data_IF_712044145883
#
_entry.id   IF_712044145883
#
_cell.length_a   1.000
_cell.length_b   1.000
_cell.length_c   1.000
_cell.angle_alpha   90.00
_cell.angle_beta   90.00
_cell.angle_gamma   90.00
#
_symmetry.space_group_name_H-M   'P 1'
#
loop_
_entity.id
_entity.type
_entity.pdbx_description
1 polymer ?
#
# COMPACT_ATOMS: atom_id res chain seq x y z
N UNK A 1 -2.90 -4.94 14.72
CA UNK A 1 -1.69 -5.10 13.62
C UNK A 1 -0.65 -3.68 14.36
N UNK A 2 -0.18 -2.77 14.24
CA UNK A 2 0.57 -1.71 14.54
C UNK A 2 0.89 -2.33 15.88
N UNK A 3 0.29 -2.46 17.21
CA UNK A 3 1.11 -2.20 18.48
C UNK A 3 1.07 -3.71 18.71
N UNK A 4 -0.28 -4.39 18.69
CA UNK A 4 0.37 -5.99 19.03
C UNK A 4 1.31 -7.01 18.17
N UNK A 5 1.06 -6.70 16.68
CA UNK A 5 2.00 -7.44 15.61
C UNK A 5 3.47 -6.61 15.04
N UNK A 6 3.56 -5.69 15.89
CA UNK A 6 4.78 -4.16 14.99
C UNK A 6 4.66 -4.57 13.23
N UNK A 7 3.31 -4.27 13.34
CA UNK A 7 3.39 -4.33 11.75
C UNK A 7 2.55 -3.31 10.78
N UNK A 8 3.03 -2.95 9.51
CA UNK A 8 2.50 -1.78 9.05
C UNK A 8 2.57 -2.10 7.37
N UNK A 9 1.75 -2.02 7.01
CA UNK A 9 1.38 -2.11 5.21
C UNK A 9 2.45 -1.13 4.34
N UNK A 10 2.93 -0.96 3.77
CA UNK A 10 3.34 -0.83 2.48
C UNK A 10 3.02 -1.09 0.95
N UNK A 11 2.14 -1.68 1.09
CA UNK A 11 1.12 -1.77 -0.17
C UNK A 11 -0.67 -2.50 0.24
N UNK A 12 -1.21 -1.94 -0.28
CA UNK A 12 -2.56 -2.31 -0.08
C UNK A 12 -3.19 -2.61 -1.34
N UNK A 13 -4.85 -3.28 -1.47
CA UNK A 13 -5.81 -3.39 -2.18
C UNK A 13 -7.00 -3.68 -1.63
N UNK A 14 -7.69 -2.50 -1.92
CA UNK A 14 -9.54 -2.63 -1.38
C UNK A 14 -10.33 -4.00 -1.52
N UNK A 15 -11.08 -4.25 -0.89
CA UNK A 15 -11.86 -5.50 -0.89
C UNK A 15 -12.65 -5.04 -2.03
N UNK A 16 -13.11 -6.05 -2.99
CA UNK A 16 -13.76 -5.86 -4.13
C UNK A 16 -13.49 -4.89 -5.27
N UNK A 17 -12.30 -4.47 -4.87
CA UNK A 17 -11.78 -3.07 -5.39
C UNK A 17 -12.47 -1.57 -5.63
N UNK A 18 -13.54 -1.69 -4.82
CA UNK A 18 -13.86 -0.29 -4.07
C UNK A 18 -12.66 0.86 -3.88
N UNK A 19 -13.48 1.80 -4.84
CA UNK A 19 -12.81 2.90 -4.59
C UNK A 19 -13.78 4.66 -4.40
N UNK A 20 -13.48 5.49 -3.92
CA UNK A 20 -13.92 6.88 -4.06
C UNK A 20 -13.17 7.97 -4.09
N UNK A 21 -13.11 9.30 -4.32
CA UNK A 21 -12.21 10.08 -4.04
C UNK A 21 -11.56 10.79 -2.89
N UNK A 22 -12.38 10.32 -1.96
CA UNK A 22 -12.58 10.98 -0.27
C UNK A 22 -11.55 9.66 -0.07
N UNK A 23 -11.93 8.35 0.04
CA UNK A 23 -11.02 7.04 0.40
C UNK A 23 -9.63 7.48 -0.84
N UNK A 24 -9.53 7.70 -1.98
CA UNK A 24 -8.17 7.94 -2.60
C UNK A 24 -7.34 9.04 -1.74
N UNK A 25 -8.05 9.95 -1.06
CA UNK A 25 -7.19 11.01 -0.28
C UNK A 25 -7.19 10.56 0.90
N UNK A 26 -7.56 9.86 1.35
CA UNK A 26 -7.45 9.37 2.62
C UNK A 26 -6.11 8.10 2.86
N UNK A 27 -6.02 7.55 1.55
CA UNK A 27 -4.94 6.44 1.25
C UNK A 27 -3.72 6.93 0.99
N UNK A 28 -3.61 8.15 0.34
CA UNK A 28 -2.61 9.21 -0.32
C UNK A 28 -1.85 9.18 0.91
N UNK A 29 -1.98 9.60 1.81
CA UNK A 29 -1.65 9.91 3.31
C UNK A 29 -0.78 8.52 3.99
N UNK A 30 -1.17 7.30 4.01
CA UNK A 30 -1.36 6.25 4.23
C UNK A 30 0.07 5.61 3.75
N UNK A 31 -0.72 5.02 2.76
CA UNK A 31 0.05 3.84 1.81
C UNK A 31 0.63 4.15 0.51
N UNK A 32 1.93 4.19 0.22
CA UNK A 32 2.46 4.77 -1.11
C UNK A 32 2.01 3.27 -2.01
N UNK A 33 1.40 2.35 -1.91
CA UNK A 33 1.08 1.57 -3.24
C UNK A 33 -0.42 1.15 -2.94
N UNK A 34 -0.87 1.47 -4.20
CA UNK A 34 -1.89 0.52 -4.13
C UNK A 34 -2.05 -0.18 -5.91
N UNK A 35 -3.01 -1.35 -5.20
CA UNK A 35 -2.74 -2.43 -6.05
C UNK A 35 -4.62 -2.61 -6.63
N UNK A 36 -5.53 -1.43 -5.92
CA UNK A 36 -6.51 -1.69 -6.24
C UNK A 36 -7.29 -1.28 -7.69
N UNK A 37 -6.24 -0.61 -8.95
CA UNK A 37 -7.29 -0.76 -10.12
C UNK A 37 -7.85 -2.07 -10.63
N UNK A 38 -8.61 -2.20 -11.41
CA UNK A 38 -9.28 -3.41 -12.13
C UNK A 38 -9.77 -2.54 -13.28
N UNK A 39 -9.15 -2.00 -14.10
CA UNK A 39 -9.65 -0.96 -15.66
C UNK A 39 -9.83 -2.70 -16.38
N UNK A 40 -11.16 -2.75 -17.09
CA UNK A 40 -11.81 -0.98 -17.52
C UNK A 40 -13.24 -1.54 -17.06
N UNK A 41 -12.97 -2.13 -15.66
CA UNK A 41 -14.63 -3.18 -14.81
C UNK A 41 -14.96 -1.53 -14.22
N UNK A 42 -15.89 -1.85 -14.04
CA UNK A 42 -16.95 -0.99 -13.56
C UNK A 42 -18.45 -2.20 -12.81
N UNK A 43 -18.88 -1.62 -11.61
CA UNK A 43 -20.28 -2.45 -11.24
C UNK A 43 -20.56 -0.96 -9.96
N UNK A 44 -21.79 -0.13 -10.56
CA UNK A 44 -22.23 0.83 -9.74
C UNK A 44 -23.96 0.70 -9.76
N UNK A 45 -24.63 -0.37 -8.63
CA UNK A 45 -25.67 -0.94 -8.21
C UNK A 45 -26.28 -0.39 -7.26
N UNK A 46 -27.34 0.52 -7.78
CA UNK A 46 -28.23 1.08 -7.57
C UNK A 46 -28.77 0.79 -5.75
N UNK A 47 -28.94 -0.09 -5.33
CA UNK A 47 -30.13 -0.34 -3.88
C UNK A 47 -29.03 -2.09 -3.27
N UNK A 48 -28.05 -2.62 -3.74
CA UNK A 48 -27.55 -3.68 -3.28
C UNK A 48 -26.04 -3.58 -2.65
N UNK A 49 -25.70 -2.23 -1.92
CA UNK A 49 -24.93 -3.06 -1.11
C UNK A 49 -25.38 -3.63 0.12
N UNK A 50 -24.33 -4.47 0.58
CA UNK A 50 -22.79 -4.92 0.34
C UNK A 50 -22.85 -5.88 -1.03
N UNK A 51 -23.72 -6.54 -0.94
CA UNK A 51 -24.08 -8.00 -1.80
C UNK A 51 -23.57 -7.85 -3.18
N UNK A 52 -23.82 -6.38 -3.71
CA UNK A 52 -23.07 -6.71 -5.37
C UNK A 52 -21.95 -6.14 -5.59
N UNK A 53 -21.09 -5.39 -4.69
CA UNK A 53 -19.50 -4.73 -4.36
C UNK A 53 -19.23 -3.75 -5.55
N UNK A 54 -19.46 -2.31 -5.37
CA UNK A 54 -19.47 -1.06 -5.68
C UNK A 54 -17.89 -0.91 -6.29
N UNK A 55 -17.69 -0.97 -7.13
CA UNK A 55 -16.47 -0.50 -7.92
C UNK A 55 -16.47 0.70 -8.99
N UNK A 56 -15.66 1.39 -9.88
CA UNK A 56 -15.40 2.12 -10.98
C UNK A 56 -13.91 2.30 -11.29
N UNK A 57 -13.43 1.17 -12.30
CA UNK A 57 -12.57 1.61 -12.93
C UNK A 57 -12.47 2.04 -14.39
N UNK A 58 -13.12 2.31 -15.29
CA UNK A 58 -13.79 2.16 -16.28
C UNK A 58 -12.52 3.20 -17.01
N UNK A 59 -12.15 4.14 -15.81
CA UNK A 59 -11.38 5.84 -16.38
C UNK A 59 -9.71 5.41 -16.74
N UNK A 60 -9.77 4.18 -15.47
CA UNK A 60 -8.30 4.16 -15.30
C UNK A 60 -7.42 3.73 -16.37
N UNK A 61 -5.67 4.17 -16.39
CA UNK A 61 -5.21 3.60 -16.91
C UNK A 61 -5.35 1.84 -17.56
N UNK A 62 -5.12 1.27 -18.65
CA UNK A 62 -5.24 -0.34 -19.05
C UNK A 62 -3.61 -0.94 -18.79
N UNK A 63 -2.25 0.22 -18.62
CA UNK A 63 -1.06 -0.32 -18.59
C UNK A 63 -1.19 -1.24 -17.61
N UNK A 64 0.34 -1.53 -17.29
CA UNK A 64 1.01 -2.57 -16.30
C UNK A 64 1.74 -1.75 -15.56
N UNK A 65 1.94 -0.37 -15.69
CA UNK A 65 3.45 0.00 -15.24
C UNK A 65 2.70 1.11 -14.07
N UNK A 66 1.70 1.02 -13.36
CA UNK A 66 0.96 2.27 -12.51
C UNK A 66 0.90 3.53 -12.83
N UNK A 67 0.34 4.51 -12.76
CA UNK A 67 0.29 5.96 -12.15
C UNK A 67 -0.34 6.48 -10.75
N UNK A 68 0.28 8.03 -10.77
CA UNK A 68 -0.37 8.66 -9.92
C UNK A 68 -1.70 9.06 -10.21
N UNK A 69 -2.41 9.27 -9.20
CA UNK A 69 -3.72 9.40 -9.10
C UNK A 69 -4.09 10.95 -9.49
N UNK A 70 -5.02 11.74 -9.46
CA UNK A 70 -5.38 12.84 -9.79
C UNK A 70 -6.08 13.02 -8.12
N UNK A 71 -6.43 14.15 -7.50
CA UNK A 71 -7.16 14.31 -6.15
C UNK A 71 -8.84 14.79 -6.43
N UNK A 72 -9.03 14.83 -7.34
CA UNK A 72 -10.64 15.00 -7.81
C UNK A 72 -10.97 13.65 -8.45
N UNK A 73 -10.39 12.98 -8.83
CA UNK A 73 -10.80 11.74 -9.87
C UNK A 73 -9.32 10.82 -9.89
N UNK A 74 -9.54 9.65 -9.12
CA UNK A 74 -8.59 9.21 -8.78
C UNK A 74 -8.50 7.84 -9.64
N UNK A 75 -9.09 7.95 -10.84
CA UNK A 75 -8.39 6.71 -12.08
C UNK A 75 -8.19 7.61 -12.90
N UNK A 76 -8.17 9.07 -12.86
CA UNK A 76 -6.56 9.40 -13.81
C UNK A 76 -5.40 9.65 -13.07
N UNK A 77 -4.70 10.08 -14.56
CA UNK A 77 -3.33 10.27 -13.88
C UNK A 77 -3.53 11.70 -13.70
N UNK A 78 -2.98 12.19 -12.23
CA UNK A 78 -2.13 12.81 -11.47
C UNK A 78 -1.23 13.53 -10.42
N UNK A 79 -0.88 14.26 -9.70
CA UNK A 79 -0.04 14.70 -9.26
C UNK A 79 -0.07 14.14 -7.34
N UNK A 80 -0.95 13.30 -6.86
CA UNK A 80 -0.78 12.59 -5.50
C UNK A 80 0.62 11.79 -6.16
N UNK A 81 1.18 11.27 -4.47
CA UNK A 81 2.59 10.72 -4.73
C UNK A 81 2.07 8.83 -4.35
N UNK A 82 1.26 8.56 -3.97
CA UNK A 82 1.18 7.05 -4.60
C UNK A 82 0.83 6.37 -5.35
N UNK A 83 1.20 5.32 -5.76
CA UNK A 83 1.43 4.86 -6.62
C UNK A 83 -0.01 3.83 -6.87
N UNK A 84 -0.84 3.68 -8.14
CA UNK A 84 -1.99 2.60 -8.27
C UNK A 84 -1.57 1.59 -9.47
N UNK A 85 -1.34 1.08 -9.19
CA UNK A 85 -1.14 -0.11 -10.05
C UNK A 85 -2.41 -1.14 -10.22
N UNK A 86 -2.74 -1.53 -11.67
CA UNK A 86 -3.59 -2.58 -12.24
C UNK A 86 -3.34 -3.85 -11.65
N UNK A 87 -4.54 -4.03 -10.80
CA UNK A 87 -4.77 -5.78 -10.58
C UNK A 87 -5.30 -6.80 -11.47
N UNK A 88 -5.15 -7.89 -11.58
CA UNK A 88 -6.07 -8.86 -12.75
C UNK A 88 -6.99 -9.47 -11.21
N UNK A 89 -8.15 -9.09 -11.38
CA UNK A 89 -9.01 -10.30 -10.40
C UNK A 89 -9.42 -11.12 -11.58
N UNK A 90 -9.44 -11.19 -12.71
CA UNK A 90 -10.29 -12.39 -13.80
C UNK A 90 -9.23 -12.91 -14.26
N UNK A 91 -9.29 -14.34 -13.79
CA UNK A 91 -8.74 -15.65 -14.07
C UNK A 91 -8.53 -15.78 -15.30
N UNK A 92 -8.37 -14.57 -16.03
CA UNK A 92 -8.39 -14.82 -17.79
C UNK A 92 -7.27 -14.55 -18.53
N UNK A 93 -6.68 -14.98 -18.87
CA UNK A 93 -5.14 -14.70 -19.62
C UNK A 93 -5.67 -13.44 -21.11
N UNK A 94 -6.26 -12.93 -20.67
CA UNK A 94 -6.36 -11.77 -21.58
C UNK A 94 -6.44 -10.72 -21.10
N UNK A 95 -4.59 -10.41 -22.10
CA UNK A 95 -4.33 -9.29 -21.27
C UNK A 95 -2.72 -8.88 -21.61
N UNK A 96 -2.05 -10.25 -21.22
CA UNK A 96 -0.68 -11.00 -20.86
C UNK A 96 0.03 -10.95 -22.15
N UNK A 97 -0.13 -10.84 -23.22
CA UNK A 97 0.51 -10.83 -24.63
C UNK A 97 1.13 -9.40 -24.42
N UNK A 98 0.13 -8.34 -24.26
CA UNK A 98 0.71 -7.16 -24.19
C UNK A 98 1.44 -6.92 -22.97
N UNK A 99 1.55 -7.61 -21.91
CA UNK A 99 2.98 -7.52 -21.28
C UNK A 99 3.91 -7.98 -21.37
N UNK A 100 4.08 -9.43 -22.26
CA UNK A 100 5.53 -9.96 -23.00
C UNK A 100 5.61 -8.91 -23.69
N UNK A 101 4.55 -8.51 -24.59
CA UNK A 101 5.19 -7.72 -25.84
C UNK A 101 5.88 -6.68 -25.19
N UNK A 102 5.77 -5.58 -24.11
CA UNK A 102 6.41 -4.50 -23.67
C UNK A 102 7.24 -5.30 -23.20
N UNK A 103 7.47 -6.14 -22.53
CA UNK A 103 8.75 -6.71 -21.64
C UNK A 103 9.82 -6.96 -22.66
N UNK A 104 9.72 -7.64 -23.58
CA UNK A 104 10.67 -7.86 -25.01
C UNK A 104 11.17 -6.44 -25.72
N UNK A 105 10.07 -5.95 -25.32
CA UNK A 105 10.66 -3.79 -26.05
C UNK A 105 11.32 -3.12 -25.03
N UNK A 106 12.06 -4.11 -24.01
CA UNK A 106 12.66 -3.79 -23.04
C UNK A 106 11.92 -3.23 -21.68
N UNK A 107 10.63 -2.94 -21.46
CA UNK A 107 10.04 -1.96 -20.82
C UNK A 107 9.48 -3.20 -19.49
N UNK A 108 9.98 -3.08 -18.77
CA UNK A 108 9.47 -3.86 -17.20
C UNK A 108 8.03 -3.47 -17.25
N UNK A 109 7.35 -4.65 -16.86
CA UNK A 109 6.18 -4.48 -16.66
C UNK A 109 5.59 -5.29 -15.22
N UNK A 110 4.31 -4.97 -14.43
CA UNK A 110 4.12 -5.40 -13.15
C UNK A 110 2.44 -6.24 -13.77
N UNK A 111 2.53 -7.69 -13.25
CA UNK A 111 1.56 -8.24 -13.47
C UNK A 111 1.33 -8.52 -11.88
N UNK A 112 -0.24 -7.72 -11.12
CA UNK A 112 -0.72 -8.40 -9.90
C UNK A 112 -1.95 -9.10 -9.93
N UNK A 113 -1.42 -10.28 -9.54
CA UNK A 113 -2.68 -11.26 -9.62
C UNK A 113 -3.38 -11.65 -7.77
N UNK A 114 -4.22 -11.69 -8.01
CA UNK A 114 -5.31 -12.02 -6.43
C UNK A 114 -6.24 -12.79 -6.63
N UNK A 115 -6.24 -14.07 -5.42
CA UNK A 115 -7.13 -15.10 -4.81
C UNK A 115 -7.95 -14.63 -3.88
N UNK A 116 -8.97 -14.96 -3.85
CA UNK A 116 -10.11 -14.53 -2.63
C UNK A 116 -10.04 -15.55 -1.29
N UNK A 117 -9.58 -16.73 -1.83
CA UNK A 117 -9.62 -17.64 -1.29
C UNK A 117 -8.66 -19.11 -1.31
N UNK A 118 -8.14 -20.04 -0.10
CA UNK A 118 -7.42 -21.18 -0.48
C UNK A 118 -7.70 -21.93 -1.99
N UNK A 119 -9.04 -22.35 -1.82
CA UNK A 119 -9.30 -22.71 -3.24
C UNK A 119 -9.16 -22.44 -4.52
N UNK A 120 -9.46 -20.95 -4.21
CA UNK A 120 -8.84 -19.92 -5.83
C UNK A 120 -7.01 -20.48 -5.83
N UNK A 121 -6.35 -20.13 -4.84
CA UNK A 121 -5.19 -20.50 -4.80
C UNK A 121 -4.66 -21.60 -5.70
N UNK A 122 -5.03 -23.20 -5.65
CA UNK A 122 -4.97 -23.47 -6.47
C UNK A 122 -5.41 -23.60 -7.55
N UNK A 123 -5.83 -23.48 -7.79
CA UNK A 123 -6.46 -22.99 -9.68
C UNK A 123 -5.83 -22.49 -9.76
N UNK A 124 -4.80 -20.98 -9.04
CA UNK A 124 -3.96 -19.77 -9.40
C UNK A 124 -2.48 -20.76 -10.01
N UNK A 125 -2.00 -21.87 -9.31
CA UNK A 125 -1.24 -22.51 -9.38
C UNK A 125 -1.07 -23.49 -10.17
N UNK A 126 -1.99 -24.29 -10.49
CA UNK A 126 -2.01 -25.42 -11.33
C UNK A 126 -2.76 -24.91 -12.69
N UNK A 127 -2.96 -24.02 -12.81
CA UNK A 127 -3.69 -23.29 -14.00
C UNK A 127 -2.99 -21.90 -14.72
N UNK A 128 -3.11 -20.54 -14.00
CA UNK A 128 -3.23 -19.59 -14.60
C UNK A 128 -1.76 -19.42 -14.43
N UNK A 129 -0.89 -20.04 -13.67
CA UNK A 129 0.32 -19.98 -13.62
C UNK A 129 1.51 -20.26 -14.39
N UNK A 130 1.01 -21.92 -14.65
CA UNK A 130 1.50 -22.32 -15.57
C UNK A 130 1.62 -21.95 -17.21
N UNK A 131 0.54 -21.43 -17.46
CA UNK A 131 -0.42 -20.57 -18.37
C UNK A 131 0.76 -19.31 -18.98
N UNK A 132 0.77 -18.65 -17.68
CA UNK A 132 1.61 -17.24 -17.92
C UNK A 132 3.07 -17.78 -17.89
N UNK A 133 3.09 -18.87 -17.13
CA UNK A 133 5.16 -19.07 -17.42
C UNK A 133 5.47 -19.52 -18.53
N UNK A 134 4.53 -20.10 -19.22
CA UNK A 134 4.19 -20.35 -20.85
C UNK A 134 4.20 -19.63 -21.93
N UNK A 135 3.41 -18.58 -22.01
CA UNK A 135 3.29 -17.63 -22.59
C UNK A 135 5.12 -16.98 -22.20
N UNK A 136 5.64 -16.58 -21.34
CA UNK A 136 6.54 -15.81 -20.89
C UNK A 136 8.07 -16.14 -21.47
N UNK A 137 7.99 -17.67 -21.34
CA UNK A 137 9.20 -18.91 -22.16
C UNK A 137 8.37 -18.43 -23.82
N UNK A 138 7.93 -18.22 -24.76
CA UNK A 138 7.29 -18.50 -25.55
C UNK A 138 8.10 -16.70 -25.99
N UNK A 139 7.59 -15.59 -25.44
CA UNK A 139 8.01 -14.59 -25.54
C UNK A 139 9.55 -13.83 -25.19
N UNK A 140 10.49 -15.19 -24.66
CA UNK A 140 11.66 -14.68 -24.51
C UNK A 140 11.83 -13.64 -23.35
N UNK A 141 10.52 -13.68 -22.44
CA UNK A 141 11.05 -12.83 -21.08
C UNK A 141 11.25 -13.44 -20.02
N UNK A 142 12.03 -12.92 -19.16
CA UNK A 142 12.46 -13.35 -17.84
C UNK A 142 11.05 -12.75 -16.62
N UNK A 143 10.91 -13.64 -16.11
CA UNK A 143 9.93 -13.11 -15.28
C UNK A 143 9.98 -13.65 -13.80
N UNK A 144 9.85 -12.57 -12.43
CA UNK A 144 10.51 -13.10 -11.09
C UNK A 144 9.35 -12.34 -10.28
N UNK A 145 9.12 -13.47 -9.19
CA UNK A 145 7.95 -13.69 -8.63
C UNK A 145 8.77 -12.64 -7.31
N UNK A 146 7.91 -11.87 -6.54
CA UNK A 146 8.76 -10.47 -5.56
C UNK A 146 6.83 -10.27 -4.85
N UNK A 147 7.25 -10.03 -3.34
CA UNK A 147 6.37 -9.06 -3.23
C UNK A 147 5.80 -7.85 -3.73
N UNK A 148 4.03 -7.20 -3.63
CA UNK A 148 3.91 -6.33 -3.97
C UNK A 148 4.57 -4.93 -3.93
N UNK A 149 5.10 -4.90 -2.58
CA UNK A 149 6.13 -3.40 -2.63
C UNK A 149 7.26 -4.00 -3.26
N UNK A 150 7.87 -4.78 -3.32
CA UNK A 150 9.09 -5.31 -3.71
C UNK A 150 8.85 -5.11 -5.56
N UNK A 151 7.69 -5.60 -5.95
CA UNK A 151 7.38 -5.00 -7.01
C UNK A 151 7.34 -3.20 -7.82
N UNK A 152 6.73 -3.01 -6.73
CA UNK A 152 5.80 -1.78 -6.84
C UNK A 152 7.32 -0.92 -6.47
N UNK A 153 8.46 -1.21 -6.01
CA UNK A 153 9.78 -0.71 -5.85
C UNK A 153 10.49 -0.13 -6.97
N UNK A 154 10.52 -1.52 -7.60
CA UNK A 154 11.20 -2.28 -8.94
C UNK A 154 10.80 -1.23 -9.92
N UNK A 155 9.39 -1.09 -10.44
CA UNK A 155 8.83 -0.79 -11.39
C UNK A 155 8.76 0.83 -11.68
N UNK A 156 8.78 1.46 -9.88
CA UNK A 156 9.06 2.84 -9.96
C UNK A 156 10.12 3.29 -9.87
N UNK A 157 11.69 2.24 -9.57
CA UNK A 157 12.92 2.88 -9.79
C UNK A 157 13.30 3.45 -8.42
N UNK A 158 12.49 3.13 -7.40
CA UNK A 158 13.25 2.97 -6.06
C UNK A 158 13.46 1.65 -5.36
N UNK A 159 13.96 0.87 -5.98
CA UNK A 159 13.86 -0.01 -4.84
C UNK A 159 15.44 0.06 -4.05
N UNK A 160 16.16 0.84 -4.81
CA UNK A 160 17.50 0.93 -3.97
C UNK A 160 16.97 1.88 -2.71
N UNK A 161 16.25 2.75 -2.56
CA UNK A 161 16.00 3.94 -1.01
C UNK A 161 16.18 2.90 -0.02
N UNK A 162 16.82 3.00 1.00
CA UNK A 162 16.62 2.45 1.96
C UNK A 162 15.62 2.66 2.99
N UNK A 163 15.56 1.80 3.84
CA UNK A 163 14.28 2.11 5.04
C UNK A 163 14.16 3.56 5.67
N UNK A 164 13.48 4.25 6.68
CA UNK A 164 13.41 4.91 7.51
C UNK A 164 13.19 4.54 8.92
N UNK A 165 14.30 4.13 9.25
CA UNK A 165 14.46 3.93 11.25
C UNK A 165 13.66 4.94 11.93
N UNK A 166 13.05 4.46 12.73
CA UNK A 166 12.18 4.98 13.76
C UNK A 166 12.58 4.38 15.02
N UNK A 167 12.58 5.40 15.65
CA UNK A 167 12.65 5.75 17.19
C UNK A 167 11.70 6.43 18.12
N UNK A 168 11.60 6.20 19.44
CA UNK A 168 10.08 6.94 20.25
C UNK A 168 11.72 7.15 21.11
N UNK A 169 11.75 8.62 21.50
CA UNK A 169 12.51 8.90 22.55
C UNK A 169 11.14 9.79 23.77
N UNK A 170 11.21 9.70 25.53
CA UNK A 170 9.79 10.14 25.82
C UNK A 170 11.15 11.46 26.94
N UNK A 171 10.52 12.30 26.90
CA UNK A 171 10.99 13.41 28.19
C UNK A 171 9.33 13.87 28.51
N UNK A 172 9.89 13.54 30.27
CA UNK A 172 8.69 14.14 30.83
C UNK A 172 6.72 13.52 29.91
N UNK A 173 6.45 14.64 29.90
CA UNK A 173 5.05 14.07 29.23
C UNK A 173 4.84 14.55 27.76
N UNK A 174 5.81 13.95 27.20
CA UNK A 174 5.61 14.27 25.87
C UNK A 174 6.61 12.59 24.56
N UNK A 175 6.26 12.21 23.91
CA UNK A 175 6.97 11.36 23.36
C UNK A 175 7.44 12.18 21.95
N UNK A 176 9.05 11.75 21.18
CA UNK A 176 9.81 12.35 20.42
C UNK A 176 9.50 11.33 19.52
N UNK A 177 9.15 11.40 18.43
CA UNK A 177 9.31 10.16 16.94
C UNK A 177 10.34 10.86 16.37
N UNK A 178 11.21 10.08 15.74
CA UNK A 178 12.52 10.65 15.34
C UNK A 178 12.56 9.47 13.65
N UNK A 179 13.16 9.78 12.69
CA UNK A 179 13.32 9.61 11.73
C UNK A 179 14.31 9.97 11.49
N UNK A 180 15.65 9.40 10.83
CA UNK A 180 16.39 9.73 9.55
C UNK A 180 16.88 10.02 8.55
N UNK A 181 15.49 9.75 8.31
CA UNK A 181 15.28 9.31 6.43
C UNK A 181 13.72 10.16 6.35
N UNK A 182 14.03 10.95 5.17
CA UNK A 182 12.45 11.29 4.43
C UNK A 182 11.27 9.86 4.47
N UNK A 183 10.38 9.93 4.88
CA UNK A 183 9.05 9.10 5.34
C UNK A 183 8.52 9.13 3.92
N UNK A 184 7.72 8.54 3.56
CA UNK A 184 6.07 8.92 2.61
C UNK A 184 5.24 9.57 3.03
N UNK A 185 4.74 9.50 4.25
CA UNK A 185 3.69 10.00 5.08
C UNK A 185 4.16 11.34 5.29
N UNK A 186 3.02 12.37 5.16
CA UNK A 186 3.22 13.46 5.80
C UNK A 186 3.25 13.63 7.71
N UNK A 187 3.07 12.43 8.55
CA UNK A 187 3.50 12.06 9.40
C UNK A 187 3.83 10.70 10.14
N UNK A 188 4.72 10.48 10.85
CA UNK A 188 4.20 8.88 11.37
C UNK A 188 2.69 8.40 11.67
N UNK A 189 2.28 7.02 11.37
CA UNK A 189 0.85 6.13 11.46
C UNK A 189 1.08 6.10 13.19
N UNK A 190 0.53 6.59 13.90
CA UNK A 190 0.84 6.20 15.38
C UNK A 190 -0.40 5.73 16.06
N UNK A 191 -0.41 4.98 17.14
CA UNK A 191 -1.47 4.33 18.02
C UNK A 191 -1.19 4.42 19.51
N UNK A 192 -2.11 4.30 20.15
CA UNK A 192 -2.07 3.85 21.85
C UNK A 192 -2.71 2.98 21.91
N UNK A 193 -2.71 2.01 23.06
CA UNK A 193 -3.28 1.03 23.39
C UNK A 193 -3.60 1.38 24.97
N UNK A 194 -4.27 1.80 25.78
CA UNK A 194 -4.44 2.14 27.19
C UNK A 194 -4.35 0.80 27.53
N UNK A 195 -4.38 1.13 29.14
CA UNK A 195 -3.99 -0.50 30.32
C UNK A 195 -5.35 -1.15 30.15
N UNK A 196 -6.52 -0.83 29.30
CA UNK A 196 -7.82 -1.52 29.88
C UNK A 196 -8.43 -1.76 28.18
N UNK A 197 -7.36 -1.59 27.70
CA UNK A 197 -6.90 -2.22 26.37
C UNK A 197 -7.82 -1.83 25.15
N UNK A 198 -7.96 0.00 25.69
CA UNK A 198 -8.81 0.84 24.07
C UNK A 198 -7.54 0.93 23.85
N UNK A 199 -7.84 0.83 21.99
CA UNK A 199 -6.83 1.44 20.91
C UNK A 199 -7.65 2.65 20.15
N UNK A 200 -6.58 3.59 20.19
CA UNK A 200 -7.01 4.84 19.47
C UNK A 200 -5.52 5.32 18.63
N UNK A 201 -6.47 5.80 18.05
CA UNK A 201 -5.19 6.89 16.70
C UNK A 201 -4.39 7.73 17.32
N UNK A 202 -3.06 8.10 17.27
CA UNK A 202 -2.70 8.83 18.12
C UNK A 202 -1.84 9.81 16.50
N UNK A 203 -2.79 11.68 16.69
CA UNK A 203 -2.25 12.13 15.67
C UNK A 203 -0.25 12.78 16.17
N UNK A 204 0.77 12.26 15.60
CA UNK A 204 1.83 13.16 15.86
C UNK A 204 2.04 14.76 15.42
N UNK A 205 2.30 15.29 16.02
CA UNK A 205 2.47 17.01 15.14
C UNK A 205 3.83 16.92 15.27
N UNK A 206 4.25 18.17 13.60
CA UNK A 206 5.69 17.86 13.55
C UNK A 206 6.18 18.68 13.98
N UNK A 207 7.49 18.82 14.16
CA UNK A 207 8.76 19.85 15.38
C UNK A 207 8.87 21.22 13.75
N UNK A 208 8.36 20.88 12.29
CA UNK A 208 8.93 21.29 11.32
C UNK A 208 9.03 20.73 9.88
N UNK A 209 9.11 21.94 8.91
CA UNK A 209 9.15 21.04 7.73
C UNK A 209 9.99 20.18 7.38
N UNK A 210 10.64 18.74 7.24
CA UNK A 210 11.24 17.83 6.97
C UNK A 210 12.34 17.74 8.00
N UNK A 211 12.49 18.15 9.00
CA UNK A 211 12.73 17.81 10.16
C UNK A 211 13.10 16.30 10.63
N UNK A 212 12.06 14.91 10.23
CA UNK A 212 12.29 13.67 10.31
C UNK A 212 11.85 13.72 11.67
N UNK A 213 11.19 14.96 12.34
CA UNK A 213 11.15 14.68 13.88
C UNK A 213 9.29 15.21 14.13
N UNK A 214 8.90 14.26 15.16
CA UNK A 214 7.36 14.74 15.62
C UNK A 214 7.20 14.48 17.34
N UNK A 215 6.58 15.32 17.59
CA UNK A 215 6.60 14.39 18.88
C UNK A 215 4.34 14.17 19.00
N UNK A 216 3.73 13.87 20.38
CA UNK A 216 2.77 13.95 20.90
C UNK A 216 2.82 14.15 22.63
N UNK A 217 1.99 14.58 22.66
CA UNK A 217 1.53 14.79 23.99
C UNK A 217 0.45 13.85 24.67
N UNK A 218 1.28 13.59 25.78
CA UNK A 218 0.85 12.06 26.49
C UNK A 218 -0.73 13.23 27.63
N UNK A 219 -0.71 14.15 27.80
CA UNK A 219 -1.34 14.86 28.43
C UNK A 219 -1.54 14.20 29.94
N UNK A 220 -0.68 14.07 30.62
CA UNK A 220 -0.78 13.00 32.18
C UNK A 220 -1.28 11.23 31.76
N UNK A 221 -1.04 10.90 30.86
CA UNK A 221 -1.73 9.77 30.18
C UNK A 221 -0.33 8.38 31.27
N UNK A 222 -1.25 7.36 31.98
CA UNK A 222 -0.08 6.06 32.41
C UNK A 222 -0.66 5.13 31.86
N UNK A 223 0.12 3.84 31.98
CA UNK A 223 -0.04 2.55 31.65
C UNK A 223 -0.52 2.40 30.42
N UNK A 224 0.27 2.54 28.98
CA UNK A 224 0.09 2.68 28.13
C UNK A 224 0.86 1.89 26.60
N UNK A 225 0.88 1.29 25.87
CA UNK A 225 1.99 1.22 24.51
C UNK A 225 1.30 1.81 23.75
N UNK A 226 2.15 2.59 23.50
CA UNK A 226 2.23 3.53 22.26
C UNK A 226 3.39 3.35 20.93
N UNK A 227 3.18 3.01 19.50
CA UNK A 227 3.63 2.52 18.50
C UNK A 227 3.66 3.49 17.86
N UNK A 228 4.52 3.87 16.72
CA UNK A 228 4.35 4.48 15.72
C UNK A 228 4.97 3.72 13.86
N UNK A 229 4.46 4.13 13.28
CA UNK A 229 4.83 3.22 11.88
C UNK A 229 5.43 4.63 10.73
N UNK A 230 6.34 4.57 9.73
CA UNK A 230 6.66 4.82 9.02
C UNK A 230 6.77 3.75 7.69
N UNK A 231 6.71 4.52 6.49
CA UNK A 231 7.24 3.61 5.37
C UNK A 231 8.16 4.70 4.22
N UNK A 232 9.28 4.21 3.75
CA UNK A 232 9.73 5.07 2.87
C UNK A 232 9.60 4.93 1.59
N UNK A 233 9.76 5.75 1.07
CA UNK A 233 9.60 5.86 -0.52
C UNK A 233 9.59 4.67 -1.61
N UNK A 234 10.44 3.84 -1.12
CA UNK A 234 10.59 2.36 -1.46
C UNK A 234 9.30 1.15 -1.00
N UNK A 235 8.77 1.86 -0.52
CA UNK A 235 8.11 0.68 0.29
C UNK A 235 8.38 0.09 2.03
N UNK A 236 9.42 0.15 1.58
CA UNK A 236 10.34 -0.38 3.16
C UNK A 236 9.79 0.24 4.60
N UNK A 237 9.02 -0.89 5.51
CA UNK A 237 8.58 -0.05 6.66
C UNK A 237 9.18 0.00 8.21
N UNK A 238 9.31 0.51 8.62
CA UNK A 238 9.67 0.36 10.03
C UNK A 238 8.70 1.04 11.28
N UNK A 239 8.41 0.10 12.28
CA UNK A 239 7.28 0.34 13.63
C UNK A 239 8.56 0.34 14.95
N UNK A 240 8.00 1.38 15.43
CA UNK A 240 8.34 1.98 16.80
C UNK A 240 8.03 1.88 17.39
N UNK A 241 8.31 0.81 18.62
CA UNK A 241 7.20 0.60 20.31
C UNK A 241 7.81 1.31 21.21
N UNK A 242 6.84 2.16 21.96
CA UNK A 242 7.61 2.73 23.53
C UNK A 242 6.08 1.79 24.34
N UNK A 243 6.30 1.51 25.24
CA UNK A 243 5.42 1.00 26.98
C UNK A 243 5.75 1.72 28.17
N UNK A 244 4.84 2.31 28.29
CA UNK A 244 4.86 2.92 30.20
C UNK A 244 3.87 1.83 30.31
N UNK A 245 3.95 0.61 31.58
CA UNK A 245 3.79 -0.12 32.26
C UNK A 245 4.61 -0.31 33.25
N UNK A 246 3.27 0.49 34.24
CA UNK A 246 4.00 0.07 36.04
C UNK A 246 3.84 -1.36 36.51
#
# INVERSE_FOLDING_TARGET
LLIDRGFFPAAFRTGWTWENDAFSRWVEDIIPFDFSANPPHKNTPKKREPLRNQYDWSRAPKEFRGYHPDAKDYQIPGKMRRWIFRTNDDNKAAGWQKIFQLARLGKNQLAAITCHSYDNIALLLDTMLPNFMHQALLAEVKVKFVTASAAAAAITGKASLPASPLRIDRAGDTLFIISDTLIYQPAPYCAIKTSEGIYRRAFAHSLGRKTGRWYYALEGMEDFVFACAVTSRSGLTAVARYEDLQ
#
